data_IF_330116003539
#
_entry.id   IF_330116003539
#
_cell.length_a   1.000
_cell.length_b   1.000
_cell.length_c   1.000
_cell.angle_alpha   90.00
_cell.angle_beta   90.00
_cell.angle_gamma   90.00
#
_symmetry.space_group_name_H-M   'P 1'
#
loop_
_entity.id
_entity.type
_entity.pdbx_description
1 polymer ?
#
# COMPACT_ATOMS: atom_id res chain seq x y z
N UNK A 1 -9.14 34.77 4.60
CA UNK A 1 -8.85 33.98 3.56
C UNK A 1 -7.94 33.16 4.00
N UNK A 2 -6.64 33.17 4.85
CA UNK A 2 -5.56 32.59 4.70
C UNK A 2 -5.93 31.54 5.95
N UNK A 3 -6.59 31.88 6.68
CA UNK A 3 -6.95 30.67 7.83
C UNK A 3 -8.27 29.89 6.74
N UNK A 4 -9.02 29.95 5.99
CA UNK A 4 -9.49 29.16 5.04
C UNK A 4 -8.81 27.89 4.13
N UNK A 5 -7.56 28.01 3.90
CA UNK A 5 -7.16 27.85 2.78
C UNK A 5 -6.04 27.01 3.89
N UNK A 6 -5.28 27.32 5.48
CA UNK A 6 -4.91 26.32 5.87
C UNK A 6 -5.80 25.08 6.69
N UNK A 7 -6.91 25.97 6.66
CA UNK A 7 -8.15 24.28 6.74
C UNK A 7 -8.34 23.57 5.85
N UNK A 8 -8.28 23.75 4.62
CA UNK A 8 -8.15 23.24 3.24
C UNK A 8 -7.33 21.80 3.00
N UNK A 9 -5.91 23.16 3.45
CA UNK A 9 -4.59 21.56 4.07
C UNK A 9 -4.91 20.77 4.16
N UNK A 10 -5.08 21.01 5.58
CA UNK A 10 -5.59 19.83 6.94
C UNK A 10 -6.77 18.97 6.53
N UNK A 11 -7.53 19.49 5.96
CA UNK A 11 -9.55 19.03 6.26
C UNK A 11 -9.39 18.10 4.41
N UNK A 12 -8.79 18.84 3.35
CA UNK A 12 -9.13 19.05 2.21
C UNK A 12 -9.61 17.13 1.62
N UNK A 13 -8.26 16.17 2.05
CA UNK A 13 -8.05 14.80 2.14
C UNK A 13 -9.31 14.73 2.22
N UNK A 14 -9.76 14.88 3.20
CA UNK A 14 -11.04 14.40 4.31
C UNK A 14 -11.93 14.83 3.65
N UNK A 15 -12.43 16.17 3.68
CA UNK A 15 -13.48 16.30 2.56
C UNK A 15 -13.63 15.01 0.70
N UNK A 16 -12.62 15.00 0.91
CA UNK A 16 -11.95 14.20 -0.66
C UNK A 16 -12.95 12.62 -0.80
N UNK A 17 -12.35 12.25 0.33
CA UNK A 17 -12.80 11.11 0.76
C UNK A 17 -14.06 10.77 0.82
N UNK A 18 -14.95 11.55 1.46
CA UNK A 18 -16.40 11.23 2.02
C UNK A 18 -16.82 11.71 0.70
N UNK A 19 -16.24 12.93 -0.10
CA UNK A 19 -17.39 13.60 -1.03
C UNK A 19 -17.57 12.23 -2.03
N UNK A 20 -15.90 11.40 -3.02
CA UNK A 20 -15.61 10.51 -3.02
C UNK A 20 -16.72 9.17 -2.72
N UNK A 21 -17.15 8.93 -1.26
CA UNK A 21 -17.37 7.95 -0.75
C UNK A 21 -18.76 8.00 -1.17
N UNK A 22 -19.84 9.05 -0.80
CA UNK A 22 -21.03 9.54 -0.85
C UNK A 22 -20.85 9.40 -2.46
N UNK A 23 -20.51 9.65 -3.10
CA UNK A 23 -20.46 10.01 -5.14
C UNK A 23 -20.44 8.17 -4.92
N UNK A 24 -19.20 7.47 -5.22
CA UNK A 24 -19.57 5.96 -5.51
C UNK A 24 -20.39 5.12 -4.50
N UNK A 25 -20.97 5.86 -3.56
CA UNK A 25 -22.40 4.52 -3.26
C UNK A 25 -23.06 4.85 -3.65
N UNK A 26 -23.52 6.00 -4.62
CA UNK A 26 -24.87 6.52 -5.47
C UNK A 26 -25.05 5.40 -7.07
N UNK A 27 -23.19 5.84 -7.64
CA UNK A 27 -22.99 5.77 -8.51
C UNK A 27 -22.49 4.21 -8.52
N UNK A 28 -22.39 3.47 -7.97
CA UNK A 28 -21.96 2.26 -7.67
C UNK A 28 -22.80 1.53 -6.92
N UNK A 29 -23.42 0.05 -7.43
CA UNK A 29 -23.83 -0.74 -6.58
C UNK A 29 -23.03 -1.61 -6.13
N UNK A 30 -22.14 -2.08 -6.55
CA UNK A 30 -20.72 -2.40 -6.34
C UNK A 30 -20.41 -1.54 -4.53
N UNK A 31 -20.07 -0.63 -4.85
CA UNK A 31 -19.40 -0.12 -3.85
C UNK A 31 -20.06 -0.24 -2.34
N UNK A 32 -21.46 -0.14 -1.98
CA UNK A 32 -22.40 -0.68 -1.57
C UNK A 32 -21.96 -2.24 -1.16
N UNK A 33 -20.91 -2.87 -1.65
CA UNK A 33 -21.34 -4.23 -1.04
C UNK A 33 -19.80 -4.71 -0.32
N UNK A 34 -20.21 -5.57 1.29
CA UNK A 34 -19.23 -5.31 2.06
C UNK A 34 -18.09 -6.29 1.65
N UNK A 35 -18.00 -6.91 0.70
CA UNK A 35 -16.64 -7.57 0.16
C UNK A 35 -15.83 -5.91 -0.49
N UNK A 36 -16.54 -5.22 -1.19
CA UNK A 36 -15.46 -4.45 -1.80
C UNK A 36 -15.39 -3.62 -0.61
N UNK A 37 -15.88 -3.01 0.17
CA UNK A 37 -15.71 -2.11 1.39
C UNK A 37 -14.48 -2.86 2.06
N UNK A 38 -14.79 -4.22 2.68
CA UNK A 38 -13.57 -4.99 3.21
C UNK A 38 -12.30 -4.93 2.38
N UNK A 39 -12.42 -5.18 1.07
CA UNK A 39 -11.22 -4.77 0.25
C UNK A 39 -10.66 -3.48 0.42
N UNK A 40 -11.16 -2.65 0.33
CA UNK A 40 -10.60 -1.24 0.47
C UNK A 40 -9.65 -0.82 1.56
N UNK A 41 -10.64 -1.28 2.86
CA UNK A 41 -10.30 -1.46 4.03
C UNK A 41 -8.87 -2.28 4.27
N UNK A 42 -9.16 -3.44 3.83
CA UNK A 42 -7.70 -4.74 3.89
C UNK A 42 -6.56 -3.58 3.08
N UNK A 43 -6.67 -3.34 1.81
CA UNK A 43 -5.53 -2.62 1.35
C UNK A 43 -5.34 -1.40 1.95
N UNK A 44 -5.56 -0.54 2.66
CA UNK A 44 -5.64 0.75 3.16
C UNK A 44 -4.72 -0.30 5.00
N UNK A 45 -4.95 -1.14 5.00
CA UNK A 45 -4.33 -1.96 6.26
C UNK A 45 -3.00 -2.34 5.54
N UNK A 46 -3.00 -3.14 4.70
CA UNK A 46 -1.97 -3.23 4.11
C UNK A 46 -0.26 -2.06 3.81
N UNK A 47 -1.04 -0.98 3.30
CA UNK A 47 -0.68 0.15 3.35
C UNK A 47 0.24 0.97 4.86
N UNK A 48 -0.56 0.63 5.86
CA UNK A 48 -0.61 1.17 7.07
C UNK A 48 0.66 -0.27 7.70
N UNK A 49 0.58 -0.95 7.24
CA UNK A 49 1.81 -1.89 7.73
C UNK A 49 2.73 -1.63 7.17
N UNK A 50 2.90 -1.58 6.26
CA UNK A 50 4.68 -0.98 5.15
C UNK A 50 4.71 0.42 5.80
N UNK A 51 3.81 0.86 6.34
CA UNK A 51 4.11 2.66 6.68
C UNK A 51 5.00 2.41 7.34
N UNK A 52 4.75 1.57 8.45
CA UNK A 52 5.71 1.48 9.62
C UNK A 52 6.94 1.37 9.59
N UNK A 53 7.48 -0.11 8.52
CA UNK A 53 8.82 0.06 7.79
C UNK A 53 9.24 0.97 6.77
N UNK A 54 8.87 2.00 6.19
CA UNK A 54 9.11 3.04 5.85
C UNK A 54 9.56 3.72 6.74
N UNK A 55 8.94 4.24 7.95
CA UNK A 55 9.40 5.61 8.88
C UNK A 55 10.91 5.09 9.20
N UNK A 56 11.26 3.73 9.16
CA UNK A 56 13.07 4.08 9.03
C UNK A 56 13.57 4.21 8.11
N UNK A 57 13.36 4.43 7.27
CA UNK A 57 14.00 4.96 5.53
C UNK A 57 13.70 6.26 5.26
N UNK A 58 12.44 6.74 6.29
CA UNK A 58 12.12 7.96 5.66
C UNK A 58 13.05 8.84 7.03
N UNK A 59 13.37 8.25 7.85
CA UNK A 59 14.41 8.88 9.40
C UNK A 59 15.29 9.13 8.63
N UNK A 60 15.78 7.94 7.87
CA UNK A 60 17.73 8.26 7.32
C UNK A 60 17.61 8.92 5.98
N UNK A 61 16.42 10.09 5.60
CA UNK A 61 16.25 11.02 4.84
C UNK A 61 16.08 10.30 3.24
N UNK A 62 15.47 8.79 2.83
CA UNK A 62 15.22 8.22 1.90
C UNK A 62 13.90 7.93 1.63
N UNK A 63 13.38 9.09 0.76
CA UNK A 63 12.19 8.54 0.27
C UNK A 63 12.17 7.74 -1.16
N UNK A 64 12.02 6.35 -1.17
CA UNK A 64 11.62 5.61 -1.73
C UNK A 64 10.74 5.01 -2.16
N UNK A 65 9.86 5.29 -3.07
CA UNK A 65 8.67 3.99 -3.89
C UNK A 65 8.81 2.64 -4.21
N UNK A 66 10.22 2.22 -4.10
CA UNK A 66 10.26 0.74 -4.38
C UNK A 66 9.43 -0.21 -3.32
N UNK A 67 9.49 0.04 -2.38
CA UNK A 67 8.82 -0.17 -1.33
C UNK A 67 7.28 -0.82 -1.79
N UNK A 68 6.34 -0.17 -2.39
CA UNK A 68 5.27 -0.56 -2.69
C UNK A 68 5.40 -1.32 -4.39
N UNK A 69 6.65 -1.29 -5.29
CA UNK A 69 7.21 -2.34 -6.02
C UNK A 69 7.40 -3.57 -5.60
N UNK A 70 8.06 -3.60 -4.18
CA UNK A 70 8.73 -4.81 -3.62
C UNK A 70 6.79 -5.84 -3.54
N UNK A 71 5.86 -5.02 -2.86
CA UNK A 71 4.56 -5.66 -2.80
C UNK A 71 3.66 -6.01 -3.94
N UNK A 72 3.93 -5.19 -5.00
CA UNK A 72 3.76 -5.73 -6.25
C UNK A 72 4.13 -7.08 -6.68
N UNK A 73 5.74 -7.23 -6.30
CA UNK A 73 6.39 -8.02 -7.03
C UNK A 73 5.96 -9.85 -6.02
N UNK A 74 5.66 -9.39 -4.74
CA UNK A 74 5.39 -10.37 -3.29
C UNK A 74 3.72 -10.66 -3.95
N UNK A 75 2.88 -10.03 -4.73
CA UNK A 75 1.68 -10.53 -4.99
C UNK A 75 1.83 -11.25 -6.29
N UNK A 76 2.62 -11.11 -7.22
CA UNK A 76 2.89 -11.52 -8.71
C UNK A 76 3.22 -13.03 -8.03
N UNK A 77 4.30 -12.83 -7.26
CA UNK A 77 5.26 -14.54 -7.04
C UNK A 77 3.81 -15.12 -6.83
N UNK A 78 3.35 -14.48 -5.23
CA UNK A 78 2.51 -15.42 -4.68
C UNK A 78 0.97 -16.11 -5.92
N UNK A 79 0.56 -15.13 -6.54
CA UNK A 79 -0.22 -15.27 -7.61
C UNK A 79 -0.29 -16.53 -9.02
N UNK A 80 1.39 -16.68 -9.51
CA UNK A 80 1.60 -17.33 -9.88
C UNK A 80 2.03 -18.98 -9.78
N UNK A 81 2.99 -18.80 -8.22
CA UNK A 81 3.39 -20.04 -7.44
C UNK A 81 1.91 -21.08 -6.54
N UNK A 82 1.14 -20.43 -6.27
CA UNK A 82 0.11 -20.77 -5.14
C UNK A 82 -0.10 -22.28 -6.32
N UNK A 83 -1.18 -21.96 -7.16
CA UNK A 83 -1.53 -22.73 -7.94
C UNK A 83 -0.23 -23.76 -8.31
N UNK A 84 0.78 -24.01 -8.04
CA UNK A 84 1.91 -24.80 -8.89
C UNK A 84 2.10 -25.47 -7.86
N UNK A 85 2.40 -24.96 -6.62
CA UNK A 85 3.36 -25.22 -5.49
C UNK A 85 2.38 -25.37 -3.82
N UNK A 86 1.41 -24.57 -4.05
CA UNK A 86 0.69 -24.67 -2.96
C UNK A 86 0.90 -23.31 -2.06
N UNK A 87 0.27 -23.41 -1.32
CA UNK A 87 0.42 -22.07 -0.13
C UNK A 87 1.43 -21.96 0.68
N UNK A 88 2.00 -22.86 1.35
CA UNK A 88 3.51 -22.65 2.33
C UNK A 88 4.12 -22.33 1.29
N UNK A 89 5.06 -23.25 0.66
CA UNK A 89 6.23 -23.37 -0.26
C UNK A 89 6.01 -22.06 -0.96
N UNK A 90 5.09 -21.54 -1.47
CA UNK A 90 4.86 -19.82 -2.56
C UNK A 90 5.16 -19.01 -1.64
N UNK A 91 4.39 -19.10 0.13
CA UNK A 91 4.73 -17.89 0.41
C UNK A 91 6.26 -18.03 0.89
N UNK A 92 7.29 -18.78 1.33
CA UNK A 92 8.44 -19.24 1.71
C UNK A 92 9.18 -18.43 0.45
N UNK A 93 8.98 -18.91 -0.22
CA UNK A 93 9.94 -17.97 -1.84
C UNK A 93 9.25 -17.00 -1.97
N UNK A 94 7.94 -16.28 -1.92
CA UNK A 94 7.78 -14.72 -1.83
C UNK A 94 8.69 -14.30 -1.34
N UNK A 95 8.15 -14.38 0.38
CA UNK A 95 9.38 -13.62 1.21
C UNK A 95 10.61 -13.51 0.78
N UNK A 96 11.62 -15.01 0.83
CA UNK A 96 12.62 -14.95 0.34
C UNK A 96 13.24 -13.99 -0.81
N UNK A 97 12.59 -14.20 -1.92
CA UNK A 97 12.24 -13.29 -3.14
C UNK A 97 12.43 -11.96 -2.67
N UNK A 98 11.37 -11.06 -1.86
CA UNK A 98 11.16 -9.68 -1.48
C UNK A 98 11.69 -9.17 -0.60
N UNK A 99 12.64 -10.42 0.41
CA UNK A 99 13.43 -10.04 1.35
C UNK A 99 15.09 -9.18 0.08
N UNK A 100 15.54 -10.47 -0.68
CA UNK A 100 16.57 -9.94 -1.65
C UNK A 100 16.38 -8.96 -1.99
N UNK A 101 15.16 -8.60 -2.76
CA UNK A 101 14.80 -7.47 -3.61
C UNK A 101 14.91 -5.85 -2.48
N UNK A 102 14.57 -6.29 -1.69
CA UNK A 102 14.55 -5.29 -0.42
C UNK A 102 15.82 -4.81 0.08
N UNK A 103 16.63 -6.20 0.30
CA UNK A 103 17.59 -5.57 0.80
C UNK A 103 18.84 -4.69 -0.14
N UNK A 104 18.44 -5.07 -1.62
CA UNK A 104 19.71 -4.24 -2.63
C UNK A 104 18.94 -3.26 -2.73
N UNK A 105 17.23 -2.78 -2.50
CA UNK A 105 16.93 -1.30 -2.77
C UNK A 105 17.44 -0.86 -1.28
N UNK A 106 17.23 -1.40 -0.35
CA UNK A 106 17.81 -0.23 1.18
C UNK A 106 19.31 -0.09 0.76
N UNK A 107 20.58 -0.93 0.08
CA UNK A 107 21.69 -1.07 -0.20
C UNK A 107 21.69 -0.17 -1.25
N UNK A 108 21.29 0.49 -2.16
CA UNK A 108 21.15 1.62 -2.81
C UNK A 108 20.79 2.74 -2.25
N UNK A 109 19.10 2.69 -1.85
CA UNK A 109 19.19 4.09 -1.43
C UNK A 109 20.26 5.01 -0.27
N UNK A 110 20.78 3.78 0.78
CA UNK A 110 21.85 3.72 1.57
C UNK A 110 23.13 4.58 1.08
N UNK A 111 23.50 3.81 0.05
CA UNK A 111 25.08 4.05 -0.49
C UNK A 111 25.04 5.48 -1.94
N UNK A 112 23.97 5.92 -2.31
CA UNK A 112 23.83 6.77 -3.51
C UNK A 112 23.13 7.73 -2.79
#
# INVERSE_FOLDING_TARGET
MVKFLKLYEKIGIFILIVAASIFLTIVSPNFRNMDTILGIIMQGSYGAIIAVGMTLALTSGGFDLSVEAVMGLTSVILAMLIPQMGFTLSIIIAILASCFVGMINGVLITKV
#
